data_IF_607404973988
#
_entry.id   IF_607404973988
#
_cell.length_a   1.000
_cell.length_b   1.000
_cell.length_c   1.000
_cell.angle_alpha   90.00
_cell.angle_beta   90.00
_cell.angle_gamma   90.00
#
_symmetry.space_group_name_H-M   'P 1'
#
loop_
_entity.id
_entity.type
_entity.pdbx_description
1 polymer ?
#
# COMPACT_ATOMS: atom_id res chain seq x y z
N UNK A 1 -40.91 30.00 -21.99
CA UNK A 1 -40.38 30.69 -20.67
C UNK A 1 -41.27 30.12 -19.63
N UNK A 2 -42.43 29.23 -19.55
CA UNK A 2 -42.63 28.86 -18.20
C UNK A 2 -41.93 27.38 -17.88
N UNK A 3 -41.54 26.93 -18.86
CA UNK A 3 -41.29 25.61 -18.70
C UNK A 3 -39.68 25.33 -18.18
N UNK A 4 -38.94 26.73 -18.61
CA UNK A 4 -37.94 26.93 -18.42
C UNK A 4 -37.45 26.91 -16.72
N UNK A 5 -38.99 27.63 -16.18
CA UNK A 5 -38.78 28.47 -14.80
C UNK A 5 -39.27 26.82 -14.04
N UNK A 6 -39.94 25.65 -14.46
CA UNK A 6 -40.34 24.58 -13.83
C UNK A 6 -39.83 24.17 -13.62
N UNK A 7 -38.00 23.69 -14.48
CA UNK A 7 -36.56 22.93 -15.12
C UNK A 7 -35.83 23.57 -13.46
N UNK A 8 -35.50 24.79 -13.12
CA UNK A 8 -35.19 25.38 -12.87
C UNK A 8 -35.50 25.71 -11.41
N UNK A 9 -36.93 25.49 -10.90
CA UNK A 9 -37.43 24.96 -9.66
C UNK A 9 -37.12 24.01 -9.21
N UNK A 10 -37.22 22.64 -10.15
CA UNK A 10 -36.69 21.45 -9.74
C UNK A 10 -35.82 21.08 -9.59
N UNK A 11 -34.51 21.64 -10.10
CA UNK A 11 -33.04 21.41 -10.20
C UNK A 11 -32.66 22.39 -8.91
N UNK A 12 -33.15 23.30 -8.40
CA UNK A 12 -32.95 23.82 -7.26
C UNK A 12 -33.55 23.26 -5.75
N UNK A 13 -34.73 22.47 -5.83
CA UNK A 13 -34.99 21.77 -5.28
C UNK A 13 -34.63 20.38 -4.79
N UNK A 14 -33.84 19.57 -5.94
CA UNK A 14 -32.84 18.57 -5.87
C UNK A 14 -31.72 19.10 -5.43
N UNK A 15 -31.13 19.75 -5.94
CA UNK A 15 -29.73 20.68 -5.37
C UNK A 15 -29.87 20.78 -3.92
N UNK A 16 -30.70 21.32 -3.22
CA UNK A 16 -30.81 21.86 -2.10
C UNK A 16 -31.89 20.36 -0.65
N UNK A 17 -32.00 19.72 -1.41
CA UNK A 17 -32.40 18.19 -1.23
C UNK A 17 -30.72 17.74 -0.75
N UNK A 18 -29.81 17.25 -2.19
CA UNK A 18 -28.80 17.11 -1.97
C UNK A 18 -27.95 18.14 -0.77
N UNK A 19 -27.76 18.77 -0.69
CA UNK A 19 -27.02 20.19 0.28
C UNK A 19 -27.73 19.54 1.43
N UNK A 20 -28.75 19.38 1.90
CA UNK A 20 -29.05 19.08 2.99
C UNK A 20 -28.93 17.84 3.64
N UNK A 21 -28.58 16.84 2.54
CA UNK A 21 -27.95 15.58 3.35
C UNK A 21 -26.21 15.16 3.47
N UNK A 22 -25.88 16.87 2.92
CA UNK A 22 -24.63 16.86 3.57
C UNK A 22 -24.32 17.19 4.76
N UNK A 23 -24.15 16.12 5.61
CA UNK A 23 -23.90 16.08 7.32
C UNK A 23 -23.13 17.23 7.63
N UNK A 24 -23.77 18.39 8.37
CA UNK A 24 -23.01 19.49 8.50
C UNK A 24 -22.25 18.63 9.71
N UNK A 25 -20.78 18.77 8.83
CA UNK A 25 -19.29 18.41 10.13
C UNK A 25 -19.50 19.36 11.11
N UNK A 26 -20.42 19.22 12.29
CA UNK A 26 -20.05 19.92 13.77
C UNK A 26 -19.08 20.12 13.92
N UNK A 27 -17.79 20.71 14.25
CA UNK A 27 -16.95 20.22 14.51
C UNK A 27 -16.48 20.38 16.12
N UNK A 28 -16.28 19.24 17.10
CA UNK A 28 -15.99 18.83 17.92
C UNK A 28 -14.78 19.53 18.54
N UNK A 29 -15.23 20.45 19.38
CA UNK A 29 -14.65 21.13 19.74
C UNK A 29 -13.43 20.55 20.88
N UNK A 30 -12.44 19.52 20.49
CA UNK A 30 -11.78 19.23 21.70
C UNK A 30 -10.77 19.56 22.13
N UNK A 31 -10.50 19.61 23.83
CA UNK A 31 -9.52 20.45 24.32
C UNK A 31 -8.15 19.87 23.90
N UNK A 32 -7.44 20.80 23.51
CA UNK A 32 -5.86 20.30 22.78
C UNK A 32 -5.17 19.44 23.95
N UNK A 33 -5.60 19.37 25.19
CA UNK A 33 -5.11 18.08 26.10
C UNK A 33 -5.70 16.94 26.03
N UNK A 34 -6.59 16.69 25.26
CA UNK A 34 -7.08 15.26 24.98
C UNK A 34 -6.73 14.81 23.68
N UNK A 35 -5.96 15.27 23.23
CA UNK A 35 -4.90 15.00 22.10
C UNK A 35 -6.55 13.99 20.91
N UNK A 36 -5.71 14.04 19.83
CA UNK A 36 -6.46 12.10 18.84
C UNK A 36 -6.40 10.96 19.29
N UNK A 37 -6.99 10.02 19.69
CA UNK A 37 -6.81 8.91 19.12
C UNK A 37 -6.25 7.77 18.55
N UNK A 38 -4.98 8.47 17.64
CA UNK A 38 -4.15 7.77 16.90
C UNK A 38 -3.00 7.20 17.19
N UNK A 39 -2.86 6.38 16.59
CA UNK A 39 -1.30 5.61 16.19
C UNK A 39 -0.29 7.23 15.87
N UNK A 40 0.80 7.28 16.46
CA UNK A 40 2.08 7.81 15.21
C UNK A 40 3.42 6.89 15.30
N UNK A 41 3.94 7.12 14.39
CA UNK A 41 5.26 6.35 14.57
C UNK A 41 5.99 7.47 13.17
N UNK A 42 7.54 7.51 13.89
CA UNK A 42 8.47 7.93 13.64
C UNK A 42 8.94 7.72 12.90
N UNK A 43 9.53 8.02 11.52
CA UNK A 43 11.03 7.26 11.35
C UNK A 43 11.90 7.75 10.26
N UNK A 44 13.43 8.16 10.80
CA UNK A 44 14.57 8.87 9.95
C UNK A 44 14.19 8.22 8.88
N UNK A 45 14.27 8.77 7.65
CA UNK A 45 14.74 8.70 6.43
C UNK A 45 16.30 8.57 6.53
N UNK A 46 16.75 7.76 5.75
CA UNK A 46 17.98 7.81 5.65
C UNK A 46 18.41 7.19 4.11
N UNK A 47 19.93 7.38 3.78
CA UNK A 47 20.44 6.41 2.93
C UNK A 47 20.59 5.03 3.55
N UNK A 48 20.48 4.00 2.51
CA UNK A 48 20.59 2.54 2.78
C UNK A 48 22.56 2.41 3.22
N UNK A 49 22.81 2.05 4.31
CA UNK A 49 24.19 1.21 4.65
C UNK A 49 24.69 0.36 4.01
N UNK A 50 25.58 0.80 3.30
CA UNK A 50 26.80 -0.04 2.39
C UNK A 50 26.97 -1.64 2.81
N UNK A 51 26.92 -1.43 4.33
CA UNK A 51 27.08 -2.95 4.47
C UNK A 51 26.01 -3.78 4.58
N UNK A 52 24.61 -3.17 4.97
CA UNK A 52 23.56 -3.73 4.53
C UNK A 52 23.29 -3.72 3.55
N UNK A 53 23.37 -3.48 2.27
CA UNK A 53 23.61 -4.08 1.28
C UNK A 53 24.35 -4.73 0.66
N UNK A 54 25.72 -5.01 1.15
CA UNK A 54 26.36 -5.90 0.80
C UNK A 54 26.41 -7.28 1.06
N UNK A 55 25.26 -7.29 2.02
CA UNK A 55 24.68 -8.53 3.05
C UNK A 55 23.38 -9.03 2.06
N UNK A 56 23.05 -8.43 0.99
CA UNK A 56 21.80 -8.84 0.84
C UNK A 56 20.78 -8.84 1.69
N UNK A 57 20.38 -7.54 2.59
CA UNK A 57 19.59 -6.84 3.51
C UNK A 57 18.60 -6.09 2.68
N UNK A 58 18.86 -5.88 1.71
CA UNK A 58 18.11 -4.85 0.71
C UNK A 58 16.16 -4.64 1.30
N UNK A 59 15.59 -5.90 1.29
CA UNK A 59 14.65 -5.88 0.93
C UNK A 59 13.72 -5.81 2.32
N UNK A 60 14.62 -5.84 3.17
CA UNK A 60 14.73 -5.91 5.02
C UNK A 60 14.66 -4.12 5.57
N UNK A 61 15.44 -3.50 4.79
CA UNK A 61 15.88 -1.82 5.40
C UNK A 61 14.78 -1.44 4.12
N UNK A 62 14.09 -1.91 2.93
CA UNK A 62 12.86 -1.45 2.63
C UNK A 62 11.40 -1.83 3.30
N UNK A 63 11.08 -2.82 3.95
CA UNK A 63 10.00 -3.18 4.83
C UNK A 63 9.30 -2.07 5.58
N UNK A 64 10.05 -1.29 6.18
CA UNK A 64 9.56 -0.27 6.37
C UNK A 64 8.89 0.89 5.94
N UNK A 65 9.33 1.36 4.37
CA UNK A 65 8.64 1.98 3.34
C UNK A 65 7.42 1.58 3.19
N UNK A 66 7.37 -0.13 2.59
CA UNK A 66 6.51 -0.94 1.90
C UNK A 66 5.37 -0.85 2.73
N UNK A 67 5.65 -1.01 3.91
CA UNK A 67 4.30 -1.03 5.27
C UNK A 67 3.70 0.26 5.12
N UNK A 68 4.32 1.40 5.53
CA UNK A 68 3.84 2.73 5.23
C UNK A 68 3.40 2.87 3.59
N UNK A 69 3.62 2.59 3.25
CA UNK A 69 2.98 2.77 1.64
C UNK A 69 1.75 1.84 1.82
N UNK A 70 1.46 0.66 2.25
CA UNK A 70 0.48 -0.02 2.43
C UNK A 70 -0.61 0.21 3.46
N UNK A 71 -0.19 1.63 4.26
CA UNK A 71 -1.08 2.18 5.13
C UNK A 71 -1.02 2.01 6.67
N UNK A 72 0.05 1.82 6.90
CA UNK A 72 1.02 1.57 8.07
C UNK A 72 0.35 0.98 9.30
N UNK A 73 -0.40 -0.14 8.98
CA UNK A 73 -1.56 -1.36 9.74
C UNK A 73 -0.93 -2.10 10.44
N UNK A 74 -1.05 -2.49 12.02
CA UNK A 74 -0.20 -2.89 12.66
C UNK A 74 1.03 -2.50 12.81
N UNK A 75 2.16 -3.63 13.03
CA UNK A 75 3.60 -3.59 13.35
C UNK A 75 4.23 -3.76 12.58
N UNK A 76 4.90 -2.79 12.13
CA UNK A 76 5.81 -2.91 11.19
C UNK A 76 6.92 -3.99 10.88
N UNK A 77 6.59 -4.95 10.03
CA UNK A 77 7.68 -6.13 9.72
C UNK A 77 9.17 -6.00 9.71
N UNK A 78 9.56 -6.49 10.58
CA UNK A 78 11.01 -6.68 10.48
C UNK A 78 12.10 -7.47 9.54
N UNK A 79 11.46 -8.26 9.41
CA UNK A 79 12.17 -9.07 8.26
C UNK A 79 11.01 -10.19 7.61
N UNK A 80 12.23 -10.93 6.33
CA UNK A 80 11.36 -11.88 5.34
C UNK A 80 12.55 -12.27 5.19
N UNK A 81 12.25 -14.04 4.98
CA UNK A 81 12.94 -15.04 4.93
C UNK A 81 12.64 -15.55 3.86
N UNK A 82 11.44 -16.10 3.63
CA UNK A 82 10.85 -16.80 2.54
C UNK A 82 10.42 -16.46 1.29
N UNK A 83 10.31 -17.12 0.07
CA UNK A 83 9.95 -17.04 -0.98
C UNK A 83 8.67 -15.99 -0.89
N UNK A 84 7.95 -15.82 -0.08
CA UNK A 84 6.64 -15.08 -0.38
C UNK A 84 6.51 -14.86 1.53
N UNK A 85 5.28 -13.59 1.62
CA UNK A 85 5.07 -13.44 2.78
C UNK A 85 3.62 -13.01 2.59
N UNK A 86 2.79 -13.47 3.67
CA UNK A 86 1.49 -13.09 3.96
C UNK A 86 1.25 -12.47 5.60
N UNK A 87 1.13 -11.33 5.37
CA UNK A 87 0.64 -10.27 6.83
C UNK A 87 -0.37 -10.05 6.34
N UNK A 88 -1.39 -10.49 7.14
CA UNK A 88 -2.84 -10.38 7.56
C UNK A 88 -3.00 -8.64 7.99
N UNK A 89 -2.51 -8.72 9.18
CA UNK A 89 -2.26 -8.21 10.26
C UNK A 89 -1.50 -6.63 9.58
N UNK A 90 -0.74 -6.48 8.97
CA UNK A 90 -0.95 -5.55 7.89
C UNK A 90 -1.48 -5.32 6.81
N UNK A 91 -2.26 -6.27 6.41
CA UNK A 91 -3.15 -6.27 4.94
C UNK A 91 -2.35 -5.92 4.06
N UNK A 92 -1.30 -6.40 4.03
CA UNK A 92 -0.08 -7.10 2.58
C UNK A 92 0.17 -7.80 2.51
N UNK A 93 0.91 -8.43 1.48
CA UNK A 93 1.56 -9.55 0.87
C UNK A 93 3.30 -9.12 0.35
N UNK A 94 3.98 -10.17 0.20
CA UNK A 94 5.05 -9.19 -0.31
C UNK A 94 5.79 -10.94 -0.98
N UNK A 95 5.90 -10.75 -2.85
CA UNK A 95 6.41 -12.08 -3.23
C UNK A 95 7.70 -11.76 -3.78
N UNK A 96 8.61 -12.64 -3.17
CA UNK A 96 9.83 -12.31 -3.16
C UNK A 96 10.44 -13.36 -4.33
N UNK A 97 9.47 -14.28 -4.93
CA UNK A 97 10.28 -14.97 -5.91
C UNK A 97 9.32 -15.37 -6.65
N UNK A 98 8.95 -15.44 -8.24
CA UNK A 98 8.07 -15.37 -8.92
C UNK A 98 7.89 -17.03 -8.96
N UNK A 99 8.41 -17.89 -9.04
CA UNK A 99 8.39 -19.25 -9.19
C UNK A 99 7.59 -19.72 -8.18
N UNK A 100 7.09 -19.01 -7.04
CA UNK A 100 5.92 -19.28 -5.74
C UNK A 100 4.74 -19.02 -6.35
N UNK A 101 4.52 -18.06 -6.95
CA UNK A 101 3.23 -17.45 -7.52
C UNK A 101 2.01 -18.34 -7.09
N UNK A 102 2.11 -19.59 -7.50
CA UNK A 102 0.84 -20.63 -7.36
C UNK A 102 0.25 -20.27 -6.25
N UNK A 103 1.66 -20.93 -5.23
CA UNK A 103 1.26 -21.28 -4.13
C UNK A 103 0.97 -19.77 -3.21
N UNK A 104 1.33 -18.93 -3.56
CA UNK A 104 1.24 -17.38 -3.24
C UNK A 104 -0.20 -16.95 -3.18
N UNK A 105 -0.93 -17.58 -4.23
CA UNK A 105 -1.97 -17.24 -4.52
C UNK A 105 -3.10 -18.20 -4.07
N UNK A 106 -2.55 -19.14 -4.03
CA UNK A 106 -3.47 -20.30 -3.21
C UNK A 106 -3.91 -19.57 -1.86
N UNK A 107 -2.81 -19.26 -0.76
CA UNK A 107 -2.38 -18.99 0.36
C UNK A 107 -3.09 -17.49 0.45
N UNK A 108 -3.00 -16.43 -0.51
CA UNK A 108 -3.70 -15.21 -0.20
C UNK A 108 -4.80 -15.32 -0.12
N UNK A 109 -5.62 -16.13 -1.03
CA UNK A 109 -7.42 -16.22 -1.20
C UNK A 109 -8.20 -16.53 -0.13
N UNK A 110 -7.17 -17.17 0.98
CA UNK A 110 -7.26 -17.42 2.36
C UNK A 110 -7.95 -15.91 3.23
N UNK A 111 -6.97 -15.12 2.85
CA UNK A 111 -6.52 -13.88 3.46
C UNK A 111 -7.10 -12.74 2.93
N UNK A 112 -8.79 -12.56 3.01
CA UNK A 112 -9.68 -11.48 2.09
C UNK A 112 -9.14 -10.07 3.04
N UNK A 113 -8.95 -10.01 4.14
CA UNK A 113 -7.97 -8.81 4.61
C UNK A 113 -6.75 -8.04 3.45
N UNK A 114 -6.41 -8.73 2.80
CA UNK A 114 -5.07 -8.18 1.91
C UNK A 114 -5.53 -7.46 1.21
N UNK A 115 -4.75 -6.32 1.15
CA UNK A 115 -5.06 -5.16 0.15
C UNK A 115 -4.04 -4.84 -1.18
N UNK A 116 -2.86 -5.02 -0.36
CA UNK A 116 -1.70 -4.39 -1.08
C UNK A 116 -0.96 -5.78 -0.95
N UNK A 117 -0.51 -6.09 -2.76
CA UNK A 117 0.57 -6.51 -2.66
C UNK A 117 2.04 -6.59 -3.60
N UNK A 118 3.08 -6.80 -3.28
CA UNK A 118 4.34 -6.33 -3.76
C UNK A 118 4.81 -7.53 -4.22
N UNK A 119 5.05 -7.17 -5.64
CA UNK A 119 5.79 -8.29 -6.70
C UNK A 119 7.09 -8.32 -6.78
N UNK A 120 7.90 -9.00 -6.54
CA UNK A 120 9.52 -8.90 -7.03
C UNK A 120 9.74 -9.53 -8.30
N UNK A 121 9.94 -8.66 -8.85
CA UNK A 121 10.25 -9.30 -10.70
C UNK A 121 10.62 -8.47 -11.29
N UNK A 122 11.61 -8.76 -12.74
CA UNK A 122 12.20 -7.77 -13.60
C UNK A 122 11.12 -7.98 -14.79
N UNK A 123 10.52 -8.80 -14.89
CA UNK A 123 9.41 -9.18 -16.17
C UNK A 123 8.31 -8.46 -15.65
N UNK A 124 8.23 -7.42 -16.86
CA UNK A 124 7.17 -6.69 -17.04
C UNK A 124 5.48 -7.65 -17.35
N UNK A 125 5.76 -8.61 -17.98
CA UNK A 125 5.08 -9.27 -18.64
C UNK A 125 4.76 -10.66 -17.64
N UNK A 126 5.28 -11.36 -16.60
CA UNK A 126 5.50 -11.22 -15.50
C UNK A 126 4.34 -10.88 -14.18
N UNK A 127 4.91 -9.49 -14.15
CA UNK A 127 4.49 -8.77 -13.25
C UNK A 127 2.72 -8.39 -13.50
N UNK A 128 2.28 -7.97 -15.14
CA UNK A 128 1.24 -8.01 -15.68
C UNK A 128 0.13 -9.45 -15.45
N UNK A 129 0.80 -10.79 -15.99
CA UNK A 129 0.29 -11.65 -16.04
C UNK A 129 -0.19 -12.11 -14.25
N UNK A 130 0.69 -12.23 -13.11
CA UNK A 130 0.47 -11.84 -12.18
C UNK A 130 -0.96 -10.86 -11.56
N UNK A 131 -0.35 -9.75 -11.94
CA UNK A 131 -1.65 -8.25 -11.46
C UNK A 131 -3.20 -9.20 -11.76
N UNK A 132 -3.11 -9.55 -13.10
CA UNK A 132 -4.48 -10.23 -13.54
C UNK A 132 -4.65 -10.93 -12.94
N UNK A 133 -4.62 -11.91 -12.38
CA UNK A 133 -5.17 -12.86 -11.33
C UNK A 133 -5.09 -12.84 -10.18
N UNK A 134 -4.61 -11.51 -9.26
CA UNK A 134 -4.46 -11.06 -8.01
C UNK A 134 -5.59 -9.85 -8.21
N UNK A 135 -7.41 -10.40 -8.58
CA UNK A 135 -8.62 -8.98 -8.83
C UNK A 135 -8.50 -8.74 -7.49
N UNK A 136 -8.53 -7.48 -7.43
CA UNK A 136 -9.17 -6.56 -6.14
C UNK A 136 -8.30 -6.13 -5.30
N UNK A 137 -6.77 -6.66 -5.47
CA UNK A 137 -6.10 -6.10 -5.11
C UNK A 137 -5.04 -4.97 -5.54
N UNK A 138 -4.61 -4.00 -4.50
CA UNK A 138 -3.55 -3.05 -5.10
C UNK A 138 -2.03 -3.18 -5.16
N UNK A 139 -1.71 -3.74 -7.05
CA UNK A 139 -0.53 -4.37 -6.62
C UNK A 139 0.39 -3.42 -7.29
N UNK A 140 2.08 -3.81 -6.72
CA UNK A 140 3.10 -3.16 -6.91
C UNK A 140 4.45 -3.70 -7.14
N UNK A 141 5.26 -3.77 -8.31
CA UNK A 141 6.25 -4.39 -8.75
C UNK A 141 6.95 -3.63 -7.85
N UNK A 142 8.67 -4.50 -7.23
CA UNK A 142 9.73 -4.12 -7.10
C UNK A 142 10.46 -4.93 -8.05
N UNK A 143 11.31 -4.16 -8.82
CA UNK A 143 12.63 -4.66 -9.30
C UNK A 143 13.88 -5.31 -9.02
N UNK A 144 13.92 -6.69 -9.01
CA UNK A 144 14.85 -7.29 -8.55
C UNK A 144 16.22 -6.62 -8.59
N UNK A 145 16.61 -6.53 -10.09
CA UNK A 145 17.90 -5.32 -10.62
C UNK A 145 17.73 -4.33 -9.51
N UNK A 146 17.06 -3.23 -9.29
CA UNK A 146 16.91 -1.88 -8.14
C UNK A 146 18.07 -2.63 -6.87
N UNK A 147 17.63 -3.85 -6.18
CA UNK A 147 17.62 -4.51 -5.12
C UNK A 147 18.93 -4.91 -5.04
N UNK A 148 19.53 -5.29 -6.18
CA UNK A 148 20.85 -6.22 -6.85
C UNK A 148 21.85 -5.54 -7.06
N UNK A 149 21.61 -4.32 -7.82
CA UNK A 149 22.46 -3.31 -8.84
C UNK A 149 22.74 -2.06 -7.42
N UNK A 150 22.38 -2.44 -6.76
CA UNK A 150 23.05 -0.99 -5.52
C UNK A 150 24.38 -2.20 -4.67
N UNK A 151 24.19 -3.30 -5.04
CA UNK A 151 25.16 -4.29 -4.80
C UNK A 151 26.73 -4.01 -5.64
N UNK A 152 26.48 -4.13 -6.67
CA UNK A 152 27.64 -3.95 -8.33
C UNK A 152 27.98 -2.55 -7.78
N UNK A 153 27.29 -1.68 -7.60
CA UNK A 153 28.19 -0.32 -7.73
C UNK A 153 28.74 -0.05 -6.66
N UNK A 154 28.97 -0.59 -5.68
CA UNK A 154 29.80 -0.61 -4.14
C UNK A 154 30.92 -1.69 -3.81
N UNK A 155 31.16 -2.38 -4.55
CA UNK A 155 32.15 -3.78 -4.97
C UNK A 155 33.36 -2.91 -5.66
N UNK A 156 33.31 -1.82 -6.52
CA UNK A 156 33.76 -1.51 -7.39
C UNK A 156 34.81 0.21 -7.19
N UNK A 157 34.84 0.01 -5.96
CA UNK A 157 35.94 1.03 -5.10
C UNK A 157 36.67 0.71 -3.87
#
# INVERSE_FOLDING_TARGET
>A
VAEKDADFKRIKAEVSEVMGQIEETIPVKMPMSEGFKANAAFFKLGFLDKRSVARGRQLQELLPLLWMKAGAIGKCPKRITDDYAILPNNRMAILTDEAFFVRFKEDISQHPEIKVVYLITDSQNAYLAMTNELKGMKTFQLYRDYLDNFRINYATK
#
